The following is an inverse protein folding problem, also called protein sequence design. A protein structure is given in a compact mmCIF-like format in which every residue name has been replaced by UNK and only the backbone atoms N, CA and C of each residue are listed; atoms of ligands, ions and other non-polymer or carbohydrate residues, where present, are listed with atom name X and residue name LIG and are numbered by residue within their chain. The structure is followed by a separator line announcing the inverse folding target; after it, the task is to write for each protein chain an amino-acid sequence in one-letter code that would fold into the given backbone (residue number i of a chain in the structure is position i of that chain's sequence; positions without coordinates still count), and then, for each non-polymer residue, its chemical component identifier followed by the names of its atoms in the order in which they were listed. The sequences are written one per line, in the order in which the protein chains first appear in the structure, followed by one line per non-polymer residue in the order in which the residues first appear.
data_IF_108467101532
#
_entry.id   IF_108467101532
#
_cell.length_a   1.000
_cell.length_b   1.000
_cell.length_c   1.000
_cell.angle_alpha   90.00
_cell.angle_beta   90.00
_cell.angle_gamma   90.00
#
_symmetry.space_group_name_H-M   'P 1'
#
loop_
_entity.id
_entity.type
_entity.pdbx_description
1 polymer ?
#
# COMPACT_ATOMS: atom_id res chain seq x y z
N UNK A 1 -5.44 18.58 30.54
CA UNK A 1 -4.01 18.44 30.64
C UNK A 1 -3.43 18.25 29.21
N UNK A 2 -2.84 19.08 28.70
CA UNK A 2 -2.20 18.98 27.33
C UNK A 2 -0.85 17.97 27.64
N UNK A 3 -1.73 16.94 26.73
CA UNK A 3 -0.32 15.44 26.39
C UNK A 3 0.50 16.14 25.50
N UNK A 4 1.77 15.70 25.74
CA UNK A 4 3.12 15.93 24.86
C UNK A 4 3.00 15.30 24.14
N UNK A 5 3.36 16.40 22.91
CA UNK A 5 3.67 15.61 21.73
C UNK A 5 4.66 15.05 21.61
N UNK A 6 4.90 14.15 20.22
CA UNK A 6 6.08 12.69 19.95
C UNK A 6 7.73 13.84 19.76
N UNK A 7 7.64 15.22 19.44
CA UNK A 7 8.77 15.72 19.54
C UNK A 7 9.18 16.29 20.94
N UNK A 8 8.32 16.72 21.52
CA UNK A 8 8.40 17.01 23.16
C UNK A 8 8.99 15.80 23.88
N UNK A 9 8.38 14.69 23.62
CA UNK A 9 8.74 13.44 24.59
C UNK A 9 10.04 13.02 23.99
N UNK A 10 10.20 13.59 22.77
CA UNK A 10 12.05 13.25 22.68
C UNK A 10 13.18 14.28 22.72
N UNK A 11 12.52 15.52 22.84
CA UNK A 11 13.41 16.64 23.53
C UNK A 11 13.67 16.78 24.91
N UNK A 12 12.81 15.95 25.73
CA UNK A 12 12.90 15.90 26.95
C UNK A 12 13.84 14.74 27.40
N UNK A 13 13.52 13.44 26.82
CA UNK A 13 14.55 12.34 26.61
C UNK A 13 15.97 12.52 26.42
N UNK A 14 16.06 13.70 25.12
CA UNK A 14 17.19 14.04 24.94
C UNK A 14 17.76 15.31 26.19
N UNK A 15 17.26 16.06 27.36
CA UNK A 15 17.76 17.20 28.05
C UNK A 15 18.06 16.03 28.91
N UNK A 16 17.09 15.02 29.63
CA UNK A 16 17.23 13.68 31.14
C UNK A 16 18.12 12.80 30.67
N UNK A 17 18.72 11.85 31.07
CA UNK A 17 19.16 10.99 30.97
C UNK A 17 17.89 9.70 31.46
N UNK A 18 17.50 10.05 33.01
CA UNK A 18 16.83 9.43 33.73
C UNK A 18 15.56 9.24 32.97
N UNK A 19 14.88 10.56 32.56
CA UNK A 19 13.59 10.27 31.57
C UNK A 19 13.82 9.83 30.36
N UNK A 20 15.08 9.77 29.21
CA UNK A 20 15.36 8.81 28.42
C UNK A 20 15.37 7.28 28.67
N UNK A 21 15.65 6.89 30.11
CA UNK A 21 15.67 5.68 30.47
C UNK A 21 13.96 5.05 30.75
N UNK A 22 13.15 5.96 31.10
CA UNK A 22 12.02 5.95 31.56
C UNK A 22 11.13 5.49 30.18
N UNK A 23 11.36 6.69 29.53
CA UNK A 23 10.76 6.34 27.88
C UNK A 23 11.14 5.05 27.28
N UNK A 24 12.37 4.69 27.09
CA UNK A 24 12.86 3.81 26.11
C UNK A 24 12.43 2.31 26.75
N UNK A 25 11.58 2.06 28.38
CA UNK A 25 10.84 0.96 28.62
C UNK A 25 9.80 1.17 28.55
N UNK A 26 9.00 2.10 28.25
CA UNK A 26 7.06 2.04 28.28
C UNK A 26 6.66 2.77 26.80
N UNK A 27 6.10 2.19 26.15
CA UNK A 27 5.36 2.43 24.41
C UNK A 27 4.26 3.59 24.61
N UNK A 28 3.61 2.95 26.02
CA UNK A 28 2.44 3.96 25.77
C UNK A 28 2.74 5.53 26.13
N UNK A 29 3.71 5.87 26.50
CA UNK A 29 4.07 6.87 26.50
C UNK A 29 4.44 7.94 24.77
N UNK A 30 4.47 7.32 24.05
CA UNK A 30 4.39 7.34 22.48
C UNK A 30 3.23 7.28 22.08
N UNK A 31 2.84 6.22 22.10
CA UNK A 31 1.11 5.68 22.03
C UNK A 31 0.17 6.94 22.64
N UNK A 32 0.58 7.61 23.84
CA UNK A 32 -0.48 8.35 24.01
C UNK A 32 -0.32 9.95 23.62
N UNK A 33 0.76 10.19 23.04
CA UNK A 33 1.03 11.89 22.55
C UNK A 33 0.03 12.25 21.17
N UNK A 34 -0.14 13.12 21.45
CA UNK A 34 -0.90 14.33 20.57
C UNK A 34 -0.89 13.66 18.66
N UNK A 35 0.05 13.27 18.51
CA UNK A 35 0.36 12.94 17.25
C UNK A 35 1.56 11.82 17.16
N UNK A 36 0.87 10.84 17.93
CA UNK A 36 1.52 9.52 18.16
C UNK A 36 1.51 9.05 16.30
N UNK A 37 1.10 9.04 15.10
CA UNK A 37 0.88 8.84 14.09
C UNK A 37 2.05 9.05 13.05
N UNK A 38 2.70 10.11 13.76
CA UNK A 38 4.12 10.84 13.23
C UNK A 38 5.23 9.87 13.19
N UNK A 39 5.40 8.36 14.36
CA UNK A 39 6.38 8.21 14.09
C UNK A 39 6.04 6.86 13.22
N UNK A 40 7.55 6.71 12.15
CA UNK A 40 7.40 5.99 11.21
C UNK A 40 7.29 4.22 11.59
N UNK A 41 6.30 3.34 11.64
CA UNK A 41 6.33 2.59 12.20
C UNK A 41 6.93 1.22 10.65
N UNK A 42 7.88 0.18 10.97
CA UNK A 42 8.21 -0.26 9.70
C UNK A 42 6.59 -1.02 9.54
N UNK A 43 6.53 -0.57 8.32
CA UNK A 43 5.12 -0.81 7.23
C UNK A 43 3.65 -0.31 8.17
N UNK A 44 4.11 0.96 8.86
CA UNK A 44 2.94 1.68 8.90
C UNK A 44 2.25 1.40 10.17
N UNK A 45 1.91 0.97 10.79
CA UNK A 45 1.36 -0.19 11.93
C UNK A 45 2.59 -0.43 13.03
N UNK A 46 2.40 -0.02 14.12
CA UNK A 46 3.07 -0.51 15.70
C UNK A 46 2.42 -2.32 15.61
N UNK A 47 3.85 -3.08 15.37
CA UNK A 47 3.34 -4.18 15.86
C UNK A 47 4.17 -4.76 17.16
N UNK A 48 3.27 -5.75 17.77
CA UNK A 48 3.59 -6.73 19.04
C UNK A 48 5.28 -6.66 19.67
N UNK A 49 5.92 -6.91 18.04
CA UNK A 49 7.39 -7.08 18.40
C UNK A 49 8.32 -6.01 18.26
N UNK A 50 7.64 -4.49 18.39
CA UNK A 50 8.49 -3.34 17.88
C UNK A 50 8.67 -3.16 19.65
N UNK A 51 9.88 -3.29 19.84
CA UNK A 51 10.32 -2.58 21.27
C UNK A 51 10.17 -1.34 21.79
N UNK A 52 9.86 -1.08 22.80
CA UNK A 52 10.00 0.06 23.46
C UNK A 52 11.35 1.29 22.90
N UNK A 53 12.42 0.47 22.53
CA UNK A 53 13.63 0.96 22.72
C UNK A 53 13.78 1.66 20.73
N UNK A 54 13.30 0.54 19.75
CA UNK A 54 13.27 0.89 18.11
C UNK A 54 11.55 2.11 18.22
N UNK A 55 11.00 1.63 19.37
CA UNK A 55 10.16 2.73 19.31
C UNK A 55 10.55 4.29 19.22
N UNK A 56 10.89 4.26 20.48
CA UNK A 56 11.92 5.44 20.70
C UNK A 56 12.91 6.10 19.53
N UNK A 57 13.50 5.28 19.16
CA UNK A 57 14.55 5.69 17.96
C UNK A 57 13.49 5.83 16.54
N UNK A 58 12.45 5.54 16.51
CA UNK A 58 11.93 6.10 15.66
C UNK A 58 11.12 7.34 15.55
N UNK A 59 10.57 7.23 16.81
CA UNK A 59 9.89 9.06 16.91
C UNK A 59 11.04 9.68 17.39
N UNK A 60 12.44 9.38 17.40
CA UNK A 60 13.32 10.07 17.25
C UNK A 60 13.76 10.70 16.13
N UNK A 61 13.64 9.92 15.14
CA UNK A 61 14.33 10.13 13.94
C UNK A 61 12.64 11.18 13.23
N UNK A 62 11.38 10.82 13.50
CA UNK A 62 10.03 11.42 13.28
C UNK A 62 10.60 12.93 13.07
N UNK A 63 10.68 13.09 14.69
CA UNK A 63 10.84 14.30 15.47
C UNK A 63 12.49 15.06 14.63
N UNK A 64 13.15 14.52 13.89
CA UNK A 64 14.22 14.56 13.55
C UNK A 64 13.81 15.65 11.99
N UNK A 65 13.08 14.70 11.50
CA UNK A 65 12.86 14.69 9.79
C UNK A 65 11.56 16.03 10.04
N UNK A 66 10.84 15.98 10.60
CA UNK A 66 9.66 16.80 11.10
C UNK A 66 10.07 18.30 11.13
N UNK A 67 11.47 18.23 11.84
CA UNK A 67 12.53 19.59 12.07
C UNK A 67 12.93 20.28 11.10
N UNK A 68 13.47 19.08 9.73
CA UNK A 68 14.47 19.77 8.79
C UNK A 68 13.46 19.85 7.82
N UNK A 69 12.05 19.53 7.88
CA UNK A 69 11.04 19.33 6.74
C UNK A 69 10.15 20.54 7.11
N UNK A 70 10.55 21.56 8.18
CA UNK A 70 9.99 22.82 8.61
C UNK A 70 10.02 23.91 7.84
N UNK A 71 9.54 24.46 6.85
CA UNK A 71 10.01 25.40 5.91
C UNK A 71 10.49 27.33 6.48
N UNK A 72 10.70 26.93 7.90
CA UNK A 72 11.59 28.10 7.98
C UNK A 72 12.91 27.77 8.06
N UNK A 73 13.47 26.36 7.36
CA UNK A 73 14.69 25.65 7.61
C UNK A 73 15.01 25.67 6.04
N UNK A 74 14.87 25.39 4.83
CA UNK A 74 15.23 24.82 3.94
C UNK A 74 15.06 25.51 2.05
N UNK A 75 15.87 26.03 1.37
CA UNK A 75 16.02 25.68 0.24
C UNK A 75 15.13 25.05 -0.28
N UNK A 76 14.26 25.47 -1.67
CA UNK A 76 13.49 24.78 -1.86
C UNK A 76 13.66 23.52 -2.82
N UNK A 77 14.88 23.11 -2.80
CA UNK A 77 15.13 22.23 -3.73
C UNK A 77 15.93 20.89 -2.76
N UNK A 78 14.97 20.11 -2.66
CA UNK A 78 15.47 18.61 -2.14
C UNK A 78 16.58 18.23 -3.19
N UNK A 79 17.98 18.60 -2.61
CA UNK A 79 19.05 17.97 -3.02
C UNK A 79 19.27 16.62 -3.31
N UNK A 80 19.62 15.70 -4.14
CA UNK A 80 19.53 13.61 -3.59
C UNK A 80 20.92 13.81 -3.05
N UNK A 81 21.11 13.50 -1.56
CA UNK A 81 22.27 13.76 -0.92
C UNK A 81 22.89 12.33 -1.18
N UNK A 82 22.58 11.45 -1.57
CA UNK A 82 22.84 10.19 -1.61
C UNK A 82 21.85 8.98 -2.27
N UNK A 83 22.99 8.57 -3.49
CA UNK A 83 22.37 7.55 -4.27
C UNK A 83 22.93 6.27 -3.97
N UNK A 84 21.95 5.24 -4.24
CA UNK A 84 22.97 3.51 -3.75
C UNK A 84 22.44 2.98 -5.26
N UNK A 85 23.17 2.41 -5.91
CA UNK A 85 23.31 1.30 -7.13
C UNK A 85 23.02 0.16 -6.82
N UNK A 86 21.87 -0.64 -7.53
CA UNK A 86 21.86 -1.76 -7.30
C UNK A 86 21.11 -2.34 -8.69
N UNK A 87 22.75 -3.49 -8.82
CA UNK A 87 22.02 -4.37 -9.93
C UNK A 87 20.88 -4.76 -9.92
N UNK A 88 20.27 -5.00 -11.09
CA UNK A 88 18.55 -5.33 -11.48
C UNK A 88 18.82 -6.77 -12.09
N UNK A 89 18.25 -7.66 -11.55
CA UNK A 89 18.59 -8.83 -12.67
C UNK A 89 17.31 -9.02 -14.07
N UNK A 90 18.88 -9.01 -14.99
CA UNK A 90 18.81 -9.00 -16.81
C UNK A 90 18.57 -7.65 -16.92
N UNK A 91 19.15 -7.81 -18.58
CA UNK A 91 19.44 -6.71 -19.06
C UNK A 91 18.27 -6.70 -20.34
N UNK A 92 17.32 -5.87 -19.91
CA UNK A 92 16.00 -5.62 -20.93
C UNK A 92 16.08 -3.99 -20.36
N UNK A 93 15.39 -3.36 -21.51
CA UNK A 93 14.59 -1.80 -21.11
C UNK A 93 13.76 -1.81 -20.01
N UNK A 94 14.34 -1.76 -18.87
CA UNK A 94 13.26 -1.24 -17.50
C UNK A 94 12.81 -0.16 -17.97
N UNK A 95 11.24 -0.07 -18.23
CA UNK A 95 10.65 1.14 -17.83
C UNK A 95 9.67 0.91 -16.78
N UNK A 96 10.19 1.39 -15.69
CA UNK A 96 9.52 1.46 -14.58
C UNK A 96 7.85 1.92 -14.64
N UNK A 97 6.94 1.12 -14.14
CA UNK A 97 5.56 1.43 -14.08
C UNK A 97 5.04 2.66 -13.17
N UNK A 98 4.41 3.50 -13.43
CA UNK A 98 4.20 4.17 -12.16
C UNK A 98 3.46 3.43 -10.89
N UNK A 99 3.75 3.91 -9.64
CA UNK A 99 3.39 3.43 -8.34
C UNK A 99 3.58 2.14 -7.91
N UNK A 100 5.05 2.38 -7.64
CA UNK A 100 5.97 1.55 -6.65
C UNK A 100 5.78 2.13 -5.30
N UNK A 101 5.59 0.80 -4.75
CA UNK A 101 5.37 0.25 -2.96
C UNK A 101 6.97 0.33 -2.32
N UNK A 102 6.80 2.39 -1.70
CA UNK A 102 8.08 2.43 -1.10
C UNK A 102 8.09 2.05 0.39
N UNK A 103 8.57 1.11 0.98
CA UNK A 103 8.37 0.61 2.26
C UNK A 103 9.46 0.34 3.08
N UNK A 104 9.98 1.63 3.89
CA UNK A 104 11.15 1.49 4.72
C UNK A 104 12.40 1.27 4.10
N UNK A 105 12.80 -0.06 4.15
CA UNK A 105 14.22 -0.79 3.27
C UNK A 105 13.82 -2.04 1.86
N UNK A 106 12.81 -1.76 1.94
CA UNK A 106 11.82 -1.93 0.34
C UNK A 106 11.37 -1.40 -0.54
N UNK A 107 11.72 -2.00 -1.79
CA UNK A 107 10.77 -1.36 -2.79
C UNK A 107 10.08 -2.51 -3.71
N UNK A 108 8.63 -1.90 -4.12
CA UNK A 108 8.12 -3.20 -4.86
C UNK A 108 8.06 -2.40 -6.01
N UNK A 109 8.23 -2.59 -7.33
CA UNK A 109 8.12 -1.65 -8.60
C UNK A 109 7.50 -3.25 -9.94
N UNK A 110 7.21 -2.50 -10.55
CA UNK A 110 6.33 -2.94 -11.99
C UNK A 110 7.42 -2.59 -12.96
N UNK A 111 7.92 -3.68 -13.30
CA UNK A 111 8.52 -2.97 -15.37
C UNK A 111 7.76 -3.57 -16.07
N UNK A 112 7.63 -2.86 -17.41
CA UNK A 112 6.93 -3.23 -18.68
C UNK A 112 8.20 -3.70 -19.49
N UNK A 113 7.82 -4.92 -20.23
CA UNK A 113 8.69 -5.70 -21.03
C UNK A 113 7.72 -6.03 -21.78
N UNK A 114 8.21 -7.50 -23.07
CA UNK A 114 7.71 -8.24 -23.64
C UNK A 114 6.93 -9.72 -22.46
N UNK A 115 7.15 -9.24 -21.71
CA UNK A 115 6.51 -9.79 -20.22
C UNK A 115 6.69 -8.85 -19.01
N UNK A 116 5.69 -8.44 -18.48
CA UNK A 116 5.75 -7.57 -17.23
C UNK A 116 6.25 -8.44 -16.25
N UNK A 117 7.38 -7.96 -15.27
CA UNK A 117 7.60 -8.49 -13.87
C UNK A 117 7.16 -7.24 -12.95
N UNK A 118 7.11 -7.99 -11.94
CA UNK A 118 7.53 -7.26 -10.57
C UNK A 118 8.49 -8.00 -9.81
N UNK A 119 9.55 -6.90 -8.95
CA UNK A 119 10.85 -6.76 -8.81
C UNK A 119 10.25 -5.98 -7.51
N UNK A 120 11.12 -6.91 -6.16
CA UNK A 120 11.08 -6.83 -4.89
C UNK A 120 12.76 -6.32 -4.82
N UNK A 121 13.21 -5.47 -4.30
CA UNK A 121 13.98 -5.21 -3.48
C UNK A 121 14.45 -4.80 -2.35
N UNK A 122 15.38 -4.67 -1.87
CA UNK A 122 15.66 -4.62 -0.20
C UNK A 122 17.12 -3.85 -0.23
N UNK A 123 16.95 -2.64 0.51
CA UNK A 123 17.95 -2.01 0.44
C UNK A 123 18.80 -1.80 1.17
N UNK A 124 19.02 -2.64 2.68
CA UNK A 124 20.06 -3.37 3.25
C UNK A 124 20.94 -3.80 3.01
N UNK A 125 20.51 -4.67 2.23
CA UNK A 125 21.87 -6.21 1.69
C UNK A 125 21.38 -6.54 0.09
N UNK A 126 21.08 -5.29 -0.43
CA UNK A 126 20.75 -5.72 -1.75
C UNK A 126 20.33 -7.03 -2.49
N UNK A 127 19.28 -7.54 -1.30
CA UNK A 127 18.71 -8.71 -2.17
C UNK A 127 17.50 -8.18 -3.37
N UNK A 128 17.23 -9.05 -3.48
CA UNK A 128 16.56 -8.72 -5.19
C UNK A 128 15.64 -9.99 -5.40
N UNK A 129 14.41 -9.93 -5.83
CA UNK A 129 13.47 -11.22 -6.25
C UNK A 129 13.14 -10.55 -7.66
N UNK A 130 12.47 -11.84 -8.39
CA UNK A 130 12.13 -11.11 -9.36
C UNK A 130 10.64 -12.17 -9.49
N UNK A 131 9.72 -11.67 -10.28
CA UNK A 131 8.24 -12.60 -11.04
C UNK A 131 7.81 -11.98 -11.95
N UNK A 132 8.12 -12.96 -13.03
CA UNK A 132 7.49 -12.60 -14.43
C UNK A 132 6.13 -13.04 -14.61
N UNK A 133 5.10 -12.21 -15.13
CA UNK A 133 4.12 -11.99 -15.56
C UNK A 133 3.81 -12.07 -16.85
N UNK A 134 2.75 -11.76 -17.64
CA UNK A 134 2.56 -12.13 -18.55
C UNK A 134 2.36 -10.27 -18.88
N UNK A 135 1.04 -10.27 -18.85
CA UNK A 135 0.55 -8.12 -19.47
C UNK A 135 0.08 -8.03 -17.75
N UNK A 136 0.67 -6.91 -17.10
CA UNK A 136 0.07 -6.60 -16.08
C UNK A 136 -0.94 -5.02 -16.61
N UNK A 137 -2.66 -5.42 -16.19
CA UNK A 137 -2.74 -3.93 -16.33
C UNK A 137 -2.55 -2.80 -15.15
N UNK A 138 -2.99 -3.47 -14.15
CA UNK A 138 -3.09 -2.38 -13.06
C UNK A 138 -2.38 -3.14 -11.99
N UNK A 139 -1.87 -2.95 -11.13
CA UNK A 139 -1.76 -3.27 -9.80
C UNK A 139 -1.88 -2.53 -8.48
N UNK A 140 -2.44 -3.30 -7.33
CA UNK A 140 -2.16 -2.65 -6.00
C UNK A 140 -1.67 -3.25 -4.95
N UNK A 141 -1.05 -2.89 -3.82
CA UNK A 141 -0.13 -2.97 -2.84
C UNK A 141 -0.66 -3.36 -1.58
N UNK A 142 -0.59 -4.18 -0.55
CA UNK A 142 -1.04 -3.84 0.64
C UNK A 142 -0.35 -4.27 1.60
N UNK A 143 0.83 -3.56 2.44
CA UNK A 143 1.78 -4.37 3.16
C UNK A 143 1.05 -5.13 4.81
N UNK A 144 1.37 -6.28 4.96
CA UNK A 144 1.16 -6.83 6.37
C UNK A 144 1.89 -6.80 7.01
N UNK A 145 2.07 -5.93 8.09
CA UNK A 145 2.95 -5.75 8.97
C UNK A 145 3.78 -7.40 9.91
N UNK A 146 2.75 -7.47 10.18
CA UNK A 146 2.62 -8.64 11.41
C UNK A 146 3.12 -10.33 10.78
N UNK A 147 2.98 -9.73 9.42
CA UNK A 147 3.72 -11.57 8.75
C UNK A 147 4.85 -11.08 7.68
N UNK A 148 5.07 -9.87 7.68
CA UNK A 148 6.60 -9.54 7.47
C UNK A 148 6.14 -9.82 5.59
N UNK A 149 4.72 -9.22 4.94
CA UNK A 149 4.61 -9.92 3.73
C UNK A 149 4.08 -8.84 2.95
N UNK A 150 3.62 -8.78 1.37
CA UNK A 150 3.17 -7.69 1.07
C UNK A 150 2.00 -8.76 -0.15
N UNK A 151 1.00 -8.30 0.26
CA UNK A 151 -0.33 -8.53 -0.66
C UNK A 151 0.13 -7.90 -2.04
N UNK A 152 0.07 -8.15 -3.08
CA UNK A 152 -0.17 -7.44 -4.30
C UNK A 152 -1.34 -8.29 -4.96
N UNK A 153 -1.87 -7.57 -5.54
CA UNK A 153 -3.84 -8.09 -6.41
C UNK A 153 -3.48 -7.06 -7.78
N UNK A 154 -2.84 -8.08 -8.66
CA UNK A 154 -2.65 -7.83 -10.21
C UNK A 154 -4.15 -8.34 -10.97
N UNK A 155 -4.47 -7.31 -11.36
CA UNK A 155 -5.29 -7.46 -13.07
C UNK A 155 -4.57 -7.68 -14.10
N UNK A 156 -4.70 -8.92 -14.63
CA UNK A 156 -3.44 -9.10 -15.88
C UNK A 156 -4.66 -9.83 -16.93
N UNK A 157 -3.79 -9.80 -18.29
CA UNK A 157 -4.41 -10.50 -19.10
C UNK A 157 -4.54 -11.78 -19.39
N UNK A 158 -6.35 -12.32 -19.61
CA UNK A 158 -6.84 -13.64 -19.92
C UNK A 158 -5.99 -14.34 -21.02
N UNK A 159 -5.56 -15.80 -20.65
CA UNK A 159 -4.68 -16.21 -21.94
C UNK A 159 -5.97 -16.91 -22.97
N UNK A 160 -7.12 -16.88 -22.22
CA UNK A 160 -8.22 -17.56 -23.21
C UNK A 160 -9.01 -17.01 -23.94
N UNK A 161 -9.02 -16.57 -24.75
CA UNK A 161 -9.73 -15.67 -25.84
C UNK A 161 -9.43 -14.49 -25.80
N UNK A 162 -8.39 -14.03 -25.39
CA UNK A 162 -7.89 -12.56 -26.21
C UNK A 162 -8.90 -11.45 -25.80
N UNK A 163 -9.41 -11.13 -24.49
CA UNK A 163 -10.26 -10.62 -23.87
C UNK A 163 -10.85 -10.82 -22.34
N UNK A 164 -10.02 -11.65 -22.17
CA UNK A 164 -10.92 -11.85 -20.93
C UNK A 164 -9.58 -11.34 -19.90
N UNK A 165 -9.99 -10.51 -18.51
CA UNK A 165 -9.10 -10.22 -17.31
C UNK A 165 -8.78 -11.76 -16.78
N UNK A 166 -7.90 -11.46 -15.56
CA UNK A 166 -7.59 -12.40 -14.59
C UNK A 166 -7.39 -11.26 -13.44
N UNK A 167 -7.69 -11.25 -12.29
CA UNK A 167 -7.78 -10.97 -11.22
C UNK A 167 -6.60 -11.72 -10.27
N UNK A 168 -5.70 -11.62 -10.09
CA UNK A 168 -4.76 -12.65 -9.10
C UNK A 168 -4.43 -12.10 -7.74
N UNK A 169 -4.25 -12.29 -6.57
CA UNK A 169 -3.90 -11.82 -5.10
C UNK A 169 -2.43 -12.80 -5.08
N UNK A 170 -1.24 -12.42 -4.74
CA UNK A 170 -0.50 -12.89 -4.68
C UNK A 170 0.25 -12.51 -3.43
N UNK A 171 0.72 -13.17 -2.68
CA UNK A 171 1.35 -12.56 -1.41
C UNK A 171 2.90 -12.82 -1.16
N UNK A 172 3.67 -12.08 -1.10
CA UNK A 172 5.06 -11.79 -1.07
C UNK A 172 6.10 -12.03 0.05
N UNK A 173 6.55 -12.83 0.23
CA UNK A 173 7.17 -12.60 1.47
C UNK A 173 8.71 -11.76 1.37
N UNK A 174 8.90 -10.58 2.40
CA UNK A 174 10.16 -9.77 2.64
C UNK A 174 11.06 -10.27 3.66
N UNK A 175 10.62 -11.33 4.41
CA UNK A 175 11.34 -11.86 5.36
C UNK A 175 12.78 -12.52 4.36
N UNK A 176 13.67 -11.80 5.29
CA UNK A 176 15.00 -12.63 5.03
C UNK A 176 15.03 -14.28 4.55
N UNK A 177 14.60 -14.64 5.08
CA UNK A 177 14.54 -16.29 4.51
C UNK A 177 13.80 -16.68 3.49
N UNK A 178 12.95 -16.10 3.66
CA UNK A 178 12.15 -16.26 2.00
C UNK A 178 12.28 -15.00 1.31
N UNK A 179 12.92 -14.43 1.27
CA UNK A 179 13.25 -13.08 0.26
C UNK A 179 12.12 -13.25 -0.70
N UNK A 180 11.57 -12.60 -1.17
CA UNK A 180 10.78 -12.98 -2.70
C UNK A 180 9.56 -14.25 -3.03
N UNK A 181 9.56 -14.72 -1.81
CA UNK A 181 8.87 -16.36 -1.85
C UNK A 181 7.37 -16.26 -2.51
N UNK A 182 6.80 -16.39 -3.15
CA UNK A 182 5.58 -15.90 -3.75
C UNK A 182 3.80 -16.87 -3.52
N UNK A 183 3.73 -16.93 -3.01
CA UNK A 183 2.14 -17.26 -2.30
C UNK A 183 0.69 -17.18 -3.36
N UNK A 184 0.20 -17.61 -4.17
CA UNK A 184 -0.99 -17.31 -4.77
C UNK A 184 -1.92 -17.38 -3.97
N UNK A 185 -3.03 -16.54 -3.41
CA UNK A 185 -4.11 -16.82 -2.73
C UNK A 185 -5.34 -16.81 -3.66
N UNK A 186 -5.62 -16.35 -4.71
CA UNK A 186 -6.85 -16.20 -5.58
C UNK A 186 -6.52 -15.38 -6.87
N UNK A 187 -7.22 -16.62 -7.78
CA UNK A 187 -7.62 -16.51 -9.23
C UNK A 187 -8.81 -16.44 -9.30
N UNK A 188 -9.07 -14.96 -9.91
CA UNK A 188 -10.79 -15.07 -10.49
C UNK A 188 -10.48 -14.91 -12.12
N UNK A 189 -11.41 -15.41 -12.99
CA UNK A 189 -11.54 -15.00 -14.36
C UNK A 189 -12.50 -14.04 -14.16
N UNK A 190 -12.41 -13.01 -15.17
CA UNK A 190 -13.94 -12.16 -15.61
C UNK A 190 -13.62 -11.81 -16.72
N UNK A 191 -14.75 -11.68 -17.52
CA UNK A 191 -14.86 -10.78 -18.82
C UNK A 191 -15.87 -10.15 -18.17
N UNK A 192 -15.27 -8.78 -18.31
CA UNK A 192 -16.23 -7.53 -18.22
C UNK A 192 -17.07 -7.31 -19.75
N UNK A 193 -18.42 -7.61 -20.02
CA UNK A 193 -19.44 -7.86 -20.99
C UNK A 193 -19.11 -6.11 -21.73
N UNK A 194 -18.46 -5.27 -21.60
CA UNK A 194 -18.45 -4.31 -22.15
C UNK A 194 -17.21 -3.39 -22.21
N UNK A 195 -15.97 -3.64 -21.28
CA UNK A 195 -15.32 -2.77 -20.87
C UNK A 195 -13.66 -3.30 -20.89
N UNK A 196 -12.87 -3.05 -21.82
CA UNK A 196 -11.51 -3.13 -21.94
C UNK A 196 -10.38 -2.22 -20.89
N UNK A 197 -11.57 -1.41 -20.05
CA UNK A 197 -10.01 -0.35 -19.65
C UNK A 197 -10.61 -0.78 -17.87
N UNK A 198 -9.94 -1.38 -17.45
CA UNK A 198 -9.75 -1.53 -15.90
C UNK A 198 -9.41 0.19 -15.37
N UNK A 199 -9.93 1.32 -14.34
CA UNK A 199 -9.60 2.37 -13.77
C UNK A 199 -8.76 2.27 -12.84
N UNK A 200 -9.48 1.80 -12.25
CA UNK A 200 -8.28 1.30 -10.92
C UNK A 200 -8.71 0.25 -9.72
N UNK A 201 -7.25 0.07 -9.32
CA UNK A 201 -7.56 -1.13 -8.09
C UNK A 201 -6.85 -1.12 -6.94
N UNK A 202 -7.70 -1.35 -5.92
CA UNK A 202 -7.07 -1.09 -4.48
C UNK A 202 -7.70 -2.62 -3.24
N UNK A 203 -6.92 -2.85 -2.71
CA UNK A 203 -7.01 -4.18 -1.99
C UNK A 203 -6.53 -3.74 -0.47
N UNK A 204 -7.37 -3.88 0.17
CA UNK A 204 -7.47 -3.53 1.77
C UNK A 204 -8.26 -4.67 2.64
N UNK A 205 -7.11 -5.56 3.65
CA UNK A 205 -7.81 -6.33 4.67
C UNK A 205 -8.04 -7.78 3.63
N UNK A 206 -9.00 -8.18 3.81
CA UNK A 206 -9.27 -9.18 2.97
C UNK A 206 -10.06 -8.89 1.77
N UNK A 207 -10.23 -7.81 1.14
CA UNK A 207 -11.22 -7.35 0.30
C UNK A 207 -10.26 -6.58 -1.26
N UNK A 208 -10.78 -6.87 -2.13
CA UNK A 208 -10.47 -6.24 -3.51
C UNK A 208 -10.95 -5.77 -4.40
N UNK A 209 -11.06 -4.26 -4.36
CA UNK A 209 -11.87 -3.56 -5.72
C UNK A 209 -11.03 -3.70 -6.83
N UNK A 210 -11.57 -3.22 -7.68
CA UNK A 210 -11.60 -3.77 -9.63
C UNK A 210 -12.88 -2.68 -10.40
N UNK A 211 -12.33 -1.54 -10.20
CA UNK A 211 -12.85 -0.75 -10.97
C UNK A 211 -12.69 -0.53 -12.16
N UNK A 212 -14.23 -0.35 -13.06
CA UNK A 212 -13.89 0.24 -14.18
C UNK A 212 -15.25 0.75 -14.63
N UNK A 213 -15.31 0.90 -15.95
CA UNK A 213 -16.12 2.29 -16.70
C UNK A 213 -17.68 1.81 -16.06
N UNK A 214 -18.04 0.56 -16.04
CA UNK A 214 -19.59 0.54 -15.78
C UNK A 214 -19.78 -0.28 -14.84
N UNK A 215 -18.62 -0.47 -13.57
CA UNK A 215 -18.97 -0.92 -12.42
C UNK A 215 -18.04 -1.37 -11.72
N UNK A 216 -17.85 -1.35 -10.27
CA UNK A 216 -16.56 -2.14 -9.76
C UNK A 216 -16.90 -3.32 -9.17
N UNK A 217 -15.93 -4.19 -9.67
CA UNK A 217 -16.02 -5.51 -9.36
C UNK A 217 -15.31 -6.07 -7.43
N UNK A 218 -16.11 -6.34 -6.59
CA UNK A 218 -15.56 -6.62 -5.15
C UNK A 218 -15.40 -7.78 -5.02
N UNK A 219 -14.16 -8.17 -4.58
CA UNK A 219 -13.61 -9.85 -4.61
C UNK A 219 -13.03 -9.55 -2.79
N UNK A 220 -13.81 -10.29 -2.15
CA UNK A 220 -12.98 -11.22 -0.85
C UNK A 220 -12.12 -12.27 -1.24
N UNK A 221 -11.07 -12.17 -1.44
CA UNK A 221 -10.35 -12.79 -1.46
C UNK A 221 -9.60 -14.10 -0.77
N UNK A 222 -9.92 -14.00 0.56
CA UNK A 222 -10.01 -15.01 1.21
C UNK A 222 -11.35 -15.63 1.17
N UNK A 223 -12.28 -15.61 1.40
CA UNK A 223 -13.55 -16.41 1.12
C UNK A 223 -14.21 -16.68 -0.07
N UNK A 224 -13.40 -15.88 -1.16
CA UNK A 224 -13.50 -16.51 -2.93
C UNK A 224 -15.09 -16.26 -3.29
N UNK A 225 -15.12 -15.26 -2.95
CA UNK A 225 -16.83 -14.61 -3.32
C UNK A 225 -16.40 -13.15 -3.81
N UNK A 226 -17.52 -12.76 -4.72
CA UNK A 226 -17.17 -11.73 -5.54
C UNK A 226 -18.52 -10.97 -5.63
N UNK A 227 -19.09 -9.39 -5.66
CA UNK A 227 -20.27 -8.34 -6.00
C UNK A 227 -19.93 -7.73 -6.76
N UNK A 228 -20.39 -7.91 -7.78
CA UNK A 228 -20.87 -6.79 -8.83
C UNK A 228 -21.65 -5.97 -8.37
N UNK A 229 -21.07 -4.63 -8.29
CA UNK A 229 -22.00 -3.04 -8.00
C UNK A 229 -21.64 -2.13 -9.41
N UNK A 230 -22.95 -2.07 -9.23
CA UNK A 230 -23.50 -1.05 -10.26
C UNK A 230 -23.47 0.23 -9.28
N UNK A 231 -22.48 1.28 -9.93
CA UNK A 231 -22.86 2.29 -9.08
C UNK A 231 -24.14 3.50 -10.20
N UNK A 232 -24.92 3.55 -9.66
CA UNK A 232 -25.96 4.33 -9.94
C UNK A 232 -27.02 3.57 -11.50
N UNK A 233 -27.98 3.80 -11.87
CA UNK A 233 -28.70 3.65 -12.79
C UNK A 233 -28.89 4.23 -14.24
N UNK A 234 -27.64 5.24 -14.19
CA UNK A 234 -27.85 6.50 -15.32
C UNK A 234 -26.51 6.66 -15.77
N UNK A 235 -26.70 6.76 -17.36
CA UNK A 235 -25.61 7.05 -18.39
C UNK A 235 -25.21 8.93 -18.19
N UNK A 236 -25.40 9.41 -17.03
CA UNK A 236 -24.98 10.49 -16.45
C UNK A 236 -23.62 10.53 -15.89
N UNK A 237 -23.21 9.67 -15.06
CA UNK A 237 -22.24 9.61 -14.36
C UNK A 237 -20.72 8.62 -14.86
N UNK A 238 -19.80 9.24 -15.02
CA UNK A 238 -18.47 8.58 -15.20
C UNK A 238 -18.00 8.14 -14.01
N UNK A 239 -17.72 6.92 -13.79
CA UNK A 239 -16.86 6.02 -12.45
C UNK A 239 -15.45 6.65 -12.62
N UNK A 240 -14.85 7.30 -11.80
CA UNK A 240 -13.41 7.68 -11.51
C UNK A 240 -12.46 7.08 -10.95
N UNK A 241 -12.80 6.50 -9.47
CA UNK A 241 -12.24 5.66 -8.22
C UNK A 241 -13.43 4.99 -7.08
N UNK A 242 -12.79 3.71 -6.69
CA UNK A 242 -13.22 3.27 -5.54
C UNK A 242 -12.59 3.02 -4.46
N UNK A 243 -12.77 3.56 -3.42
CA UNK A 243 -11.86 2.62 -1.71
C UNK A 243 -13.05 2.57 -0.98
N UNK A 244 -11.90 1.83 -0.45
CA UNK A 244 -12.43 1.22 1.07
C UNK A 244 -12.30 2.20 2.18
N UNK A 245 -13.78 2.37 2.66
CA UNK A 245 -13.64 2.97 3.74
C UNK A 245 -13.04 2.52 5.31
N UNK A 246 -11.63 3.30 5.69
CA UNK A 246 -10.84 2.62 7.07
C UNK A 246 -11.51 2.67 8.50
N UNK A 247 -13.26 2.61 8.40
CA UNK A 247 -13.60 2.66 9.63
C UNK A 247 -14.95 1.92 9.72
N UNK A 248 -15.91 1.51 8.40
CA UNK A 248 -16.84 1.25 8.00
C UNK A 248 -17.22 0.26 6.57
N UNK A 249 -17.58 -0.92 6.91
CA UNK A 249 -17.93 -1.72 6.31
C UNK A 249 -18.56 -1.11 4.78
N UNK A 250 -17.88 -0.13 4.13
CA UNK A 250 -18.39 0.82 3.16
C UNK A 250 -17.22 0.94 2.12
N UNK A 251 -18.14 1.08 0.74
CA UNK A 251 -17.09 1.59 0.02
C UNK A 251 -17.60 2.81 -0.41
N UNK A 252 -16.47 3.91 -0.57
CA UNK A 252 -16.37 5.02 -1.40
C UNK A 252 -16.33 5.04 -2.82
N UNK A 253 -17.27 5.70 -3.58
CA UNK A 253 -16.85 5.92 -5.10
C UNK A 253 -16.91 7.50 -5.44
N UNK A 254 -16.12 7.59 -6.08
CA UNK A 254 -15.42 8.92 -7.19
C UNK A 254 -16.40 8.89 -8.34
N UNK A 255 -17.37 10.11 -8.68
CA UNK A 255 -18.07 10.02 -9.91
C UNK A 255 -17.80 11.29 -10.45
N UNK A 256 -17.77 11.75 -11.62
CA UNK A 256 -18.02 12.44 -12.33
C UNK A 256 -19.59 12.92 -13.23
N UNK A 257 -20.16 13.74 -12.81
CA UNK A 257 -21.12 14.34 -13.97
C UNK A 257 -20.66 15.74 -14.67
N UNK A 258 -21.25 15.82 -15.33
CA UNK A 258 -20.98 17.07 -16.50
C UNK A 258 -19.66 18.12 -15.99
N UNK A 259 -19.96 18.92 -15.00
CA UNK A 259 -19.19 19.92 -14.62
C UNK A 259 -19.39 19.91 -12.95
N UNK A 260 -19.70 18.38 -12.22
CA UNK A 260 -19.57 18.31 -11.09
C UNK A 260 -18.75 16.76 -10.25
N UNK A 261 -18.17 16.69 -9.22
CA UNK A 261 -17.27 15.48 -8.37
C UNK A 261 -18.68 15.34 -7.70
N UNK A 262 -19.59 14.12 -7.65
CA UNK A 262 -20.10 13.34 -6.88
C UNK A 262 -19.63 11.82 -6.38
N UNK A 263 -19.50 12.35 -4.76
CA UNK A 263 -19.01 11.26 -3.55
C UNK A 263 -20.35 10.81 -3.18
N UNK A 264 -20.28 9.36 -3.05
CA UNK A 264 -21.09 8.52 -2.96
C UNK A 264 -20.78 7.34 -2.25
N UNK A 265 -21.40 6.70 -1.43
CA UNK A 265 -21.20 5.38 -0.22
C UNK A 265 -21.77 4.18 -0.87
N UNK A 266 -21.22 2.86 -1.02
CA UNK A 266 -22.27 1.64 -0.96
C UNK A 266 -21.91 0.49 0.62
N UNK A 267 -23.03 0.87 1.14
CA UNK A 267 -22.85 -0.39 2.51
C UNK A 267 -22.75 -1.72 1.84
N UNK A 268 -21.68 -2.30 2.02
CA UNK A 268 -21.63 -3.83 1.97
C UNK A 268 -22.65 -4.62 2.75
N UNK A 269 -22.60 -5.54 1.92
CA UNK A 269 -23.47 -6.29 2.64
C UNK A 269 -22.77 -7.29 3.71
N UNK A 270 -23.63 -8.07 4.86
CA UNK A 270 -22.81 -8.39 5.71
C UNK A 270 -22.62 -9.63 5.45
N UNK A 271 -22.95 -10.61 4.91
CA UNK A 271 -22.10 -11.75 3.58
C UNK A 271 -22.47 -11.88 2.21
N UNK A 272 -21.39 -11.90 1.29
CA UNK A 272 -21.40 -12.44 0.23
C UNK A 272 -22.17 -13.42 -0.03
N UNK A 273 -22.67 -13.52 -1.44
CA UNK A 273 -22.94 -14.72 -2.34
C UNK A 273 -21.49 -15.65 -2.39
N UNK A 274 -21.60 -16.85 -2.21
CA UNK A 274 -20.70 -17.65 -2.54
C UNK A 274 -20.74 -17.70 -4.05
#
# INVERSE_FOLDING_TARGET
MSSLSVQDIVSLAQACSKMRELIRTHKSTFLSSTNSQIIPFPLGELTADVGPEELFRAAARAAALSRRLNPLSSDHSANVKKHSIFPLPASLSVIPASGPLLLDDYIVFRSMGLRDFLCLFKFSNGLSSRHDYELIYEETYQPIPSRKTVVVALCLLGKETGSGYVLQVDEYSISDENFGKVDTHFIMRFYPTTSRLMLSMRVEGNGLLATGRYGILYCNWVEKSALWLKPLPTTEFELLDACFHSGSNSIYILCQTACEFVFASFKMPVALPA
#
